data_IF_951307053936
#
_entry.id   IF_951307053936
#
_cell.length_a   1.000
_cell.length_b   1.000
_cell.length_c   1.000
_cell.angle_alpha   90.00
_cell.angle_beta   90.00
_cell.angle_gamma   90.00
#
_symmetry.space_group_name_H-M   'P 1'
#
loop_
_entity.id
_entity.type
_entity.pdbx_description
1 polymer ?
#
# COMPACT_ATOMS: atom_id res chain seq x y z
N UNK A 1 23.40 -41.12 -20.30
CA UNK A 1 22.48 -40.72 -20.50
C UNK A 1 21.57 -40.29 -19.70
N UNK A 2 20.87 -41.13 -19.39
CA UNK A 2 19.28 -40.77 -18.15
C UNK A 2 19.68 -40.51 -17.16
N UNK A 3 21.18 -40.91 -16.06
CA UNK A 3 21.15 -40.31 -15.28
C UNK A 3 22.25 -38.56 -14.99
N UNK A 4 22.55 -38.26 -16.18
CA UNK A 4 23.23 -37.02 -15.99
C UNK A 4 21.75 -35.69 -16.75
N UNK A 5 20.53 -36.51 -17.18
CA UNK A 5 19.75 -35.43 -17.60
C UNK A 5 18.60 -35.46 -16.01
N UNK A 6 18.53 -36.22 -15.09
CA UNK A 6 17.88 -36.33 -14.48
C UNK A 6 18.66 -35.53 -13.08
N UNK A 7 19.80 -35.31 -13.02
CA UNK A 7 20.34 -34.17 -12.20
C UNK A 7 20.48 -33.15 -12.93
N UNK A 8 20.39 -32.49 -13.75
CA UNK A 8 19.88 -31.76 -14.69
C UNK A 8 18.73 -30.98 -14.05
N UNK A 9 17.54 -31.75 -14.33
CA UNK A 9 15.98 -31.31 -13.79
C UNK A 9 16.38 -31.05 -12.70
N UNK A 10 16.77 -31.91 -11.59
CA UNK A 10 17.27 -31.53 -10.12
C UNK A 10 17.29 -29.91 -9.79
N UNK A 11 18.65 -29.48 -10.99
CA UNK A 11 19.05 -28.41 -10.39
C UNK A 11 18.53 -27.55 -10.95
N UNK A 12 17.64 -27.54 -12.20
CA UNK A 12 16.90 -26.16 -12.64
C UNK A 12 15.64 -26.68 -11.48
N UNK A 13 15.33 -27.18 -11.10
CA UNK A 13 14.03 -27.37 -10.03
C UNK A 13 14.38 -26.74 -8.55
N UNK A 14 15.62 -26.49 -8.11
CA UNK A 14 16.15 -26.19 -6.99
C UNK A 14 15.95 -24.50 -7.55
N UNK A 15 16.78 -24.64 -8.75
CA UNK A 15 16.90 -22.82 -9.00
C UNK A 15 15.61 -22.39 -8.88
N UNK A 16 14.74 -22.80 -9.63
CA UNK A 16 13.21 -22.58 -9.54
C UNK A 16 12.50 -22.07 -8.40
N UNK A 17 12.68 -23.46 -7.61
CA UNK A 17 12.18 -23.14 -6.02
C UNK A 17 12.85 -21.94 -5.68
N UNK A 18 14.30 -21.58 -5.14
CA UNK A 18 14.84 -20.98 -4.88
C UNK A 18 14.22 -19.30 -5.14
N UNK A 19 14.09 -18.97 -6.34
CA UNK A 19 13.54 -18.00 -6.96
C UNK A 19 12.55 -17.85 -6.69
N UNK A 20 11.72 -18.51 -6.22
CA UNK A 20 10.17 -18.57 -6.01
C UNK A 20 10.08 -17.99 -4.26
N UNK A 21 10.71 -18.84 -3.80
CA UNK A 21 10.70 -18.27 -2.63
C UNK A 21 11.02 -17.01 -1.97
N UNK A 22 12.04 -16.60 -2.77
CA UNK A 22 12.82 -15.22 -2.67
C UNK A 22 11.77 -14.12 -2.99
N UNK A 23 11.50 -14.52 -4.30
CA UNK A 23 10.35 -13.52 -4.56
C UNK A 23 9.06 -13.67 -4.35
N UNK A 24 8.67 -14.73 -2.98
CA UNK A 24 7.60 -14.48 -1.74
C UNK A 24 8.19 -13.76 -0.88
N UNK A 25 9.21 -14.06 -0.14
CA UNK A 25 9.48 -13.16 0.80
C UNK A 25 9.60 -11.73 0.56
N UNK A 26 10.12 -11.60 -0.46
CA UNK A 26 10.15 -10.25 -1.46
C UNK A 26 8.85 -9.60 -1.06
N UNK A 27 8.20 -9.86 -1.95
CA UNK A 27 6.80 -9.51 -2.30
C UNK A 27 5.65 -9.70 -0.66
N UNK A 28 6.18 -10.18 -0.11
CA UNK A 28 5.35 -10.23 1.50
C UNK A 28 5.89 -9.26 2.68
N UNK A 29 7.19 -8.79 2.52
CA UNK A 29 7.54 -7.38 3.23
C UNK A 29 7.20 -6.53 2.41
N UNK A 30 7.47 -5.92 0.71
CA UNK A 30 6.61 -4.88 0.59
C UNK A 30 5.19 -4.36 0.71
N UNK A 31 4.74 -5.65 0.58
CA UNK A 31 3.16 -5.55 1.00
C UNK A 31 3.17 -5.01 2.17
N UNK A 32 3.83 -6.02 3.52
CA UNK A 32 3.26 -5.77 4.72
C UNK A 32 3.77 -4.53 4.91
N UNK A 33 4.95 -3.48 4.75
CA UNK A 33 6.01 -2.65 5.07
C UNK A 33 4.44 -1.68 4.25
N UNK A 34 4.19 -1.84 3.09
CA UNK A 34 3.41 -1.15 2.51
C UNK A 34 1.83 -0.45 3.21
N UNK A 35 1.22 -1.77 3.36
CA UNK A 35 0.18 -2.26 4.70
C UNK A 35 0.30 -1.01 5.79
N UNK A 36 1.46 -1.00 6.61
CA UNK A 36 1.64 -0.25 7.54
C UNK A 36 1.68 1.08 7.32
N UNK A 37 2.64 1.42 5.82
CA UNK A 37 2.37 3.11 5.82
C UNK A 37 1.26 3.67 4.84
N UNK A 38 0.41 2.54 4.17
CA UNK A 38 -0.86 3.24 3.46
C UNK A 38 -2.04 3.51 4.69
N UNK A 39 -2.81 4.21 3.72
CA UNK A 39 -4.18 4.68 4.23
C UNK A 39 -4.96 3.54 4.72
N UNK A 40 -4.79 1.73 4.36
CA UNK A 40 -5.70 0.99 4.53
C UNK A 40 -5.61 0.43 5.75
N UNK A 41 -4.71 1.01 6.32
CA UNK A 41 -4.34 0.48 8.23
C UNK A 41 -4.78 1.50 9.12
N UNK A 42 -6.19 1.18 9.42
CA UNK A 42 -6.42 2.46 10.08
C UNK A 42 -6.17 3.14 11.34
N UNK A 43 -4.67 2.31 11.94
CA UNK A 43 -4.15 2.81 12.84
C UNK A 43 -2.56 3.53 12.12
N UNK A 44 -2.52 3.42 11.01
CA UNK A 44 -1.12 4.25 10.73
C UNK A 44 -0.96 5.65 10.98
N UNK A 45 -2.13 6.41 10.59
CA UNK A 45 -1.54 7.57 10.71
C UNK A 45 -1.02 8.38 11.99
N UNK A 46 -1.73 7.71 13.39
CA UNK A 46 -1.81 7.97 14.44
C UNK A 46 -0.31 7.65 14.99
N UNK A 47 -0.08 6.36 14.41
CA UNK A 47 1.44 5.58 15.14
C UNK A 47 2.23 5.55 14.14
N UNK A 48 2.54 5.88 12.73
CA UNK A 48 3.72 5.62 11.86
C UNK A 48 3.45 7.11 10.60
N UNK A 49 2.41 7.45 10.35
CA UNK A 49 2.74 8.79 9.22
C UNK A 49 2.57 9.64 9.93
N UNK A 50 1.97 10.21 11.13
CA UNK A 50 2.32 11.30 11.96
C UNK A 50 2.59 11.60 12.48
N UNK A 51 3.61 10.47 13.53
CA UNK A 51 5.15 10.72 13.98
C UNK A 51 6.32 10.75 12.92
N UNK A 52 6.83 9.99 11.79
CA UNK A 52 7.49 9.97 10.75
C UNK A 52 7.55 11.88 10.28
N UNK A 53 6.21 12.40 9.60
CA UNK A 53 6.20 13.21 9.53
C UNK A 53 6.32 14.32 10.11
N UNK A 54 6.08 14.46 11.36
CA UNK A 54 6.72 15.04 12.45
C UNK A 54 7.68 15.57 12.40
N UNK A 55 8.74 14.12 12.62
CA UNK A 55 10.14 13.99 12.44
C UNK A 55 10.76 14.80 11.58
N UNK A 56 9.97 14.16 10.08
CA UNK A 56 10.99 15.00 8.95
C UNK A 56 10.70 16.51 9.07
N UNK A 57 9.60 17.17 9.43
CA UNK A 57 9.39 18.40 9.82
C UNK A 57 9.76 19.04 10.52
N UNK A 58 10.11 18.72 11.92
CA UNK A 58 11.40 18.96 13.06
C UNK A 58 12.48 18.96 12.41
N UNK A 59 13.36 18.18 11.40
CA UNK A 59 14.64 18.19 10.90
C UNK A 59 14.95 19.29 10.17
N UNK A 60 13.74 19.44 9.20
CA UNK A 60 14.13 20.70 8.31
C UNK A 60 13.57 21.80 8.73
N UNK A 61 12.73 22.12 9.85
CA UNK A 61 12.69 23.24 10.59
C UNK A 61 13.71 23.78 11.94
N UNK A 62 14.76 22.64 11.61
CA UNK A 62 16.07 23.62 11.79
C UNK A 62 16.77 24.72 11.03
N UNK A 63 16.40 24.04 9.77
CA UNK A 63 17.16 24.71 9.12
C UNK A 63 16.40 26.44 8.80
N UNK A 64 14.77 25.62 8.14
CA UNK A 64 13.84 27.31 7.95
C UNK A 64 12.85 26.78 8.96
N UNK A 65 12.38 27.76 9.98
CA UNK A 65 10.99 27.27 10.61
C UNK A 65 9.88 27.21 10.34
N UNK A 66 9.16 28.46 9.45
CA UNK A 66 8.13 28.36 8.39
C UNK A 66 7.65 26.91 7.50
N UNK A 67 9.55 26.40 6.94
CA UNK A 67 9.42 25.00 6.59
C UNK A 67 8.46 23.91 7.41
N UNK A 68 8.51 23.81 8.81
CA UNK A 68 7.89 22.53 9.21
C UNK A 68 7.08 22.44 8.79
N UNK A 69 5.89 23.19 8.77
CA UNK A 69 4.24 22.21 8.19
C UNK A 69 4.46 21.80 6.73
N UNK A 70 4.27 22.98 5.63
CA UNK A 70 4.55 22.42 4.59
C UNK A 70 5.53 20.76 3.89
N UNK A 71 6.62 20.91 5.24
CA UNK A 71 7.35 19.49 5.07
C UNK A 71 6.51 18.33 5.56
N UNK A 72 5.77 18.74 7.16
CA UNK A 72 5.27 17.97 7.83
C UNK A 72 4.03 17.45 6.72
N UNK A 73 3.31 18.09 5.83
CA UNK A 73 2.36 17.39 5.04
C UNK A 73 3.31 16.93 3.94
N UNK A 74 3.86 17.31 3.37
CA UNK A 74 4.55 16.70 2.29
C UNK A 74 5.40 15.07 2.79
N UNK A 75 5.39 15.28 3.81
CA UNK A 75 6.08 13.68 3.99
C UNK A 75 4.74 12.83 4.59
N UNK A 76 4.12 13.57 5.02
CA UNK A 76 2.60 12.67 5.80
C UNK A 76 2.01 12.10 4.22
N UNK A 77 2.40 13.33 2.79
CA UNK A 77 1.92 12.34 1.67
C UNK A 77 2.55 11.44 1.20
N UNK A 78 3.98 11.68 1.37
CA UNK A 78 4.72 11.44 1.02
C UNK A 78 4.46 9.56 1.35
N UNK A 79 4.66 9.23 2.65
CA UNK A 79 4.73 7.78 3.08
C UNK A 79 3.28 7.51 2.82
N UNK A 80 2.20 7.92 2.40
CA UNK A 80 1.04 7.26 2.23
C UNK A 80 0.92 6.93 1.38
N UNK A 81 1.82 7.73 0.09
CA UNK A 81 1.94 7.47 -1.52
C UNK A 81 2.82 6.26 -1.74
N UNK A 82 3.79 6.24 -0.57
CA UNK A 82 4.98 5.57 -0.41
C UNK A 82 4.32 3.95 -0.23
N UNK A 83 3.41 3.99 0.89
CA UNK A 83 3.00 2.86 1.54
C UNK A 83 1.76 1.93 -0.11
N UNK A 84 1.12 2.90 -0.69
CA UNK A 84 0.71 1.96 -1.48
C UNK A 84 1.46 1.65 -2.96
N UNK A 85 2.64 2.32 -2.82
CA UNK A 85 3.38 2.09 -4.39
C UNK A 85 4.16 0.33 -3.81
N UNK A 86 4.54 0.88 -2.26
CA UNK A 86 5.07 -0.61 -2.08
C UNK A 86 3.96 -1.56 -2.19
N UNK A 87 2.56 -1.58 -1.07
CA UNK A 87 1.67 -2.33 -1.71
C UNK A 87 1.33 -3.07 -3.08
N UNK A 88 1.37 -2.11 -4.19
CA UNK A 88 1.45 -2.28 -5.38
C UNK A 88 2.95 -3.40 -5.80
N UNK A 89 3.70 -2.87 -5.75
CA UNK A 89 5.15 -3.48 -6.00
C UNK A 89 5.13 -4.86 -5.65
N UNK A 90 4.54 -4.94 -3.83
CA UNK A 90 5.08 -6.17 -3.65
C UNK A 90 3.86 -7.51 -3.56
N UNK A 91 2.55 -7.08 -3.86
CA UNK A 91 1.43 -7.46 -4.69
C UNK A 91 2.07 -8.04 -6.07
N UNK A 92 2.57 -7.04 -7.08
CA UNK A 92 2.92 -7.75 -8.02
C UNK A 92 4.11 -8.74 -8.16
N UNK A 93 4.62 -9.15 -6.86
CA UNK A 93 6.14 -9.76 -6.68
C UNK A 93 5.27 -11.25 -6.01
N UNK A 94 4.52 -10.76 -5.33
CA UNK A 94 3.75 -11.97 -4.63
C UNK A 94 3.03 -13.00 -5.84
N UNK A 95 2.56 -12.30 -6.50
CA UNK A 95 1.19 -12.71 -7.34
C UNK A 95 1.82 -12.60 -8.69
N UNK A 96 2.38 -14.38 -9.44
CA UNK A 96 2.61 -14.58 -10.87
C UNK A 96 1.58 -14.29 -11.90
N UNK A 97 2.25 -12.27 -12.26
CA UNK A 97 1.83 -12.16 -13.24
C UNK A 97 -0.08 -12.04 -13.41
N UNK A 98 -0.70 -12.31 -12.87
CA UNK A 98 -2.25 -12.45 -12.85
C UNK A 98 -2.88 -11.61 -12.74
N UNK A 99 -2.64 -10.84 -11.62
CA UNK A 99 -3.62 -9.33 -11.17
C UNK A 99 -3.63 -8.43 -12.32
N UNK A 100 -2.62 -8.68 -13.08
CA UNK A 100 -2.50 -7.61 -14.41
C UNK A 100 -4.04 -7.57 -15.48
N UNK A 101 -4.60 -8.91 -14.90
CA UNK A 101 -5.68 -9.24 -15.77
C UNK A 101 -7.17 -9.09 -14.84
N UNK A 102 -6.90 -8.00 -13.99
CA UNK A 102 -8.80 -7.72 -13.31
C UNK A 102 -8.91 -6.58 -14.08
N UNK A 103 -9.73 -6.11 -14.87
CA UNK A 103 -10.03 -5.15 -15.38
C UNK A 103 -10.90 -4.20 -14.42
N UNK A 104 -10.00 -3.57 -13.83
CA UNK A 104 -10.49 -2.17 -12.72
C UNK A 104 -11.41 -1.70 -13.56
N UNK A 105 -12.54 -1.78 -13.56
CA UNK A 105 -14.27 -1.22 -13.96
C UNK A 105 -13.66 -0.04 -13.47
N UNK A 106 -12.75 1.27 -13.33
CA UNK A 106 -12.83 2.66 -13.37
C UNK A 106 -14.60 2.94 -12.88
N UNK A 107 -15.03 3.06 -14.03
CA UNK A 107 -16.65 3.01 -13.64
C UNK A 107 -17.41 2.49 -12.87
N UNK A 108 -17.16 0.93 -12.41
CA UNK A 108 -17.95 0.72 -11.39
C UNK A 108 -17.21 1.29 -9.87
N UNK A 109 -16.07 1.12 -9.75
CA UNK A 109 -16.31 1.75 -8.74
C UNK A 109 -16.11 3.44 -8.70
N UNK A 110 -16.34 4.03 -9.33
CA UNK A 110 -16.76 5.41 -9.06
C UNK A 110 -18.07 5.43 -9.29
N UNK A 111 -18.94 4.75 -9.77
CA UNK A 111 -20.55 4.24 -9.56
C UNK A 111 -20.59 3.98 -7.93
N UNK A 112 -19.95 3.44 -7.12
CA UNK A 112 -20.01 2.27 -6.41
C UNK A 112 -19.79 3.81 -5.24
N UNK A 113 -18.91 4.33 -5.10
CA UNK A 113 -18.31 5.38 -4.52
C UNK A 113 -19.35 6.57 -4.75
N UNK A 114 -19.60 6.99 -5.87
CA UNK A 114 -20.63 8.01 -5.46
C UNK A 114 -22.22 7.35 -5.27
N UNK A 115 -22.65 6.43 -5.54
CA UNK A 115 -23.90 5.90 -4.78
C UNK A 115 -23.62 6.09 -3.36
N UNK A 116 -22.56 5.52 -2.94
CA UNK A 116 -22.21 5.30 -1.50
C UNK A 116 -22.18 6.75 -0.82
N UNK A 117 -21.58 7.78 -1.32
CA UNK A 117 -21.90 9.47 -0.94
C UNK A 117 -23.24 9.87 -1.09
N UNK A 118 -23.97 9.63 -2.39
CA UNK A 118 -25.35 10.00 -2.47
C UNK A 118 -26.05 9.59 -1.08
N UNK A 119 -25.86 8.16 -0.59
CA UNK A 119 -26.65 7.58 0.80
C UNK A 119 -26.25 8.46 1.65
N UNK A 120 -25.12 8.59 1.91
CA UNK A 120 -24.70 9.16 3.12
C UNK A 120 -25.21 10.14 3.82
N UNK A 121 -25.07 11.49 2.19
CA UNK A 121 -25.36 12.51 2.20
C UNK A 121 -27.31 12.08 2.45
N UNK A 122 -27.99 11.54 1.97
CA UNK A 122 -29.34 11.28 2.22
C UNK A 122 -29.51 11.12 3.47
N UNK A 123 -28.85 9.96 4.23
CA UNK A 123 -28.92 9.68 5.50
C UNK A 123 -28.41 10.95 6.04
N UNK A 124 -27.85 11.83 6.15
CA UNK A 124 -27.58 12.80 6.85
C UNK A 124 -28.67 13.93 6.89
N UNK A 125 -29.48 14.57 5.53
CA UNK A 125 -30.27 15.07 5.13
C UNK A 125 -31.57 14.88 5.84
N UNK A 126 -31.71 13.41 5.94
CA UNK A 126 -32.89 12.49 6.80
C UNK A 126 -33.21 12.64 8.14
N UNK A 127 -31.97 12.93 8.71
CA UNK A 127 -31.34 13.28 9.95
C UNK A 127 -31.29 11.48 10.66
N UNK A 128 -31.19 10.54 10.10
CA UNK A 128 -31.38 9.68 10.46
C UNK A 128 -29.61 8.73 10.86
N UNK A 129 -28.78 9.91 10.78
CA UNK A 129 -27.83 10.01 11.40
C UNK A 129 -27.78 10.93 12.70
N UNK A 130 -27.55 10.54 13.87
CA UNK A 130 -27.14 11.52 14.84
C UNK A 130 -25.99 12.08 14.93
N UNK A 131 -26.30 13.63 14.65
CA UNK A 131 -25.67 14.90 14.85
C UNK A 131 -24.69 14.88 15.92
N UNK A 132 -23.62 14.01 15.79
CA UNK A 132 -22.88 14.23 17.37
C UNK A 132 -22.44 15.80 17.91
N UNK A 133 -23.56 16.19 17.43
CA UNK A 133 -23.27 17.73 18.16
C UNK A 133 -24.63 18.27 18.07
#
# INVERSE_FOLDING_TARGET
MKAMSSKMTAVENLYSQAISRHRRVVGGVFVGIGYILSPASWWNDAVVNIPIAYLIGWLVSRIAEPLFLPIMLLAYWGTNVLGIVMMHVGATYLLRKELTKKHWNLRRTLTVTAIYSIIMLALAIFGLIPKPF
#
